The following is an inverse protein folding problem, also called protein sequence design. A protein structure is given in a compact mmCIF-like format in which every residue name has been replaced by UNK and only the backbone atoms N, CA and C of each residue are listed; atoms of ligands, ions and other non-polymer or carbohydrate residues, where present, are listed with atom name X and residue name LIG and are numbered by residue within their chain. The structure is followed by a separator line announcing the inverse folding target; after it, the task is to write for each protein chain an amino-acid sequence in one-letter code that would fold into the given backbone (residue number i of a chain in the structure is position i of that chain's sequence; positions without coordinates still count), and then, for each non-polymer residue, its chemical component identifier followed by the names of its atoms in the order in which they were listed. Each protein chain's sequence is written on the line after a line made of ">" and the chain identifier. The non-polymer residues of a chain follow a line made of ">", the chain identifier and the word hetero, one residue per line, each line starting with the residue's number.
data_IF_812404446541
#
_entry.id   IF_812404446541
#
_cell.length_a   1.000
_cell.length_b   1.000
_cell.length_c   1.000
_cell.angle_alpha   90.00
_cell.angle_beta   90.00
_cell.angle_gamma   90.00
#
_symmetry.space_group_name_H-M   'P 1'
#
loop_
_entity.id
_entity.type
_entity.pdbx_description
1 polymer ?
#
# COMPACT_ATOMS: atom_id res chain seq x y z
N UNK A 1 -40.82 2.82 -35.46
CA UNK A 1 -39.40 2.67 -35.02
C UNK A 1 -39.18 3.51 -34.62
N UNK A 2 -38.54 3.63 -33.28
CA UNK A 2 -38.19 5.00 -32.56
C UNK A 2 -37.19 4.37 -31.95
N UNK A 3 -35.51 4.66 -32.46
CA UNK A 3 -34.45 4.53 -32.05
C UNK A 3 -34.40 5.52 -31.01
N UNK A 4 -34.42 4.93 -29.74
CA UNK A 4 -33.97 5.48 -27.90
C UNK A 4 -32.24 5.50 -28.60
N UNK A 5 -31.71 6.09 -29.34
CA UNK A 5 -30.51 7.08 -28.72
C UNK A 5 -30.50 7.17 -27.57
N UNK A 6 -29.79 6.00 -26.51
CA UNK A 6 -29.25 6.26 -25.19
C UNK A 6 -28.39 7.67 -24.99
N UNK A 7 -29.03 8.79 -24.71
CA UNK A 7 -28.24 9.75 -24.62
C UNK A 7 -27.04 9.33 -23.34
N UNK A 8 -25.16 8.94 -23.74
CA UNK A 8 -24.68 9.27 -22.78
C UNK A 8 -24.27 10.35 -22.49
N UNK A 9 -24.96 10.57 -20.93
CA UNK A 9 -24.80 11.60 -19.83
C UNK A 9 -23.05 11.87 -19.88
N UNK A 10 -23.28 13.35 -20.49
CA UNK A 10 -21.56 13.32 -20.09
C UNK A 10 -21.23 14.10 -18.45
N UNK A 11 -20.84 13.07 -18.24
CA UNK A 11 -20.29 13.47 -16.83
C UNK A 11 -20.70 12.26 -15.48
N UNK A 12 -21.40 10.82 -16.28
CA UNK A 12 -21.31 10.21 -14.69
C UNK A 12 -20.09 9.87 -14.52
N UNK A 13 -19.63 9.81 -13.20
CA UNK A 13 -18.06 9.45 -12.44
C UNK A 13 -18.36 7.92 -12.72
N UNK A 14 -17.03 7.44 -13.28
CA UNK A 14 -17.59 5.74 -13.56
C UNK A 14 -16.72 5.20 -12.18
N UNK A 15 -17.16 4.23 -11.76
CA UNK A 15 -17.17 3.40 -11.05
C UNK A 15 -16.15 2.98 -10.42
N UNK A 16 -15.16 2.70 -9.02
CA UNK A 16 -14.35 2.15 -8.80
C UNK A 16 -14.06 1.10 -8.93
N UNK A 17 -12.98 1.00 -10.05
CA UNK A 17 -12.05 -0.75 -10.22
C UNK A 17 -11.94 -1.43 -9.19
N UNK A 18 -12.30 -2.48 -9.54
CA UNK A 18 -12.14 -4.07 -8.39
C UNK A 18 -10.83 -3.87 -8.42
N UNK A 19 -9.83 -3.80 -8.70
CA UNK A 19 -8.20 -3.90 -9.07
C UNK A 19 -7.91 -2.81 -7.99
N UNK A 20 -8.31 -1.62 -7.39
CA UNK A 20 -7.97 -0.94 -6.40
C UNK A 20 -7.55 -1.22 -5.04
N UNK A 21 -9.33 -1.82 -5.06
CA UNK A 21 -9.85 -3.09 -3.59
C UNK A 21 -8.42 -3.81 -3.67
N UNK A 22 -8.52 -5.00 -4.88
CA UNK A 22 -7.13 -5.84 -4.48
C UNK A 22 -6.08 -5.36 -3.96
N UNK A 23 -5.90 -3.96 -4.57
CA UNK A 23 -4.24 -4.04 -3.70
C UNK A 23 -4.37 -3.69 -2.31
N UNK A 24 -5.47 -2.73 -1.82
CA UNK A 24 -5.78 -2.27 -0.89
C UNK A 24 -5.89 -3.48 0.63
N UNK A 25 -6.43 -4.64 -0.08
CA UNK A 25 -6.82 -6.13 0.71
C UNK A 25 -5.30 -6.13 0.56
N UNK A 26 -4.85 -6.79 -0.45
CA UNK A 26 -3.54 -7.02 -0.42
C UNK A 26 -2.63 -6.53 0.45
N UNK A 27 -2.29 -5.33 0.17
CA UNK A 27 -1.12 -4.86 1.20
C UNK A 27 -1.76 -5.02 3.06
N UNK A 28 -3.42 -4.82 2.97
CA UNK A 28 -3.19 -5.23 4.15
C UNK A 28 -2.94 -6.40 4.57
N UNK A 29 -3.15 -7.51 4.45
CA UNK A 29 -2.81 -9.15 4.20
C UNK A 29 -1.43 -9.02 4.31
N UNK A 30 -0.45 -8.27 3.15
CA UNK A 30 0.99 -8.44 3.28
C UNK A 30 1.22 -8.21 4.82
N UNK A 31 0.56 -6.80 5.39
CA UNK A 31 1.05 -6.08 6.86
C UNK A 31 0.94 -6.98 7.92
N UNK A 32 -0.55 -7.88 7.76
CA UNK A 32 -0.94 -9.16 8.94
C UNK A 32 0.48 -10.15 8.51
N UNK A 33 0.70 -10.61 7.95
CA UNK A 33 1.56 -11.45 7.52
C UNK A 33 3.38 -11.10 8.21
N UNK A 34 3.53 -10.18 7.47
CA UNK A 34 5.14 -9.90 8.07
C UNK A 34 4.64 -9.52 9.52
N UNK A 35 3.47 -9.42 10.22
CA UNK A 35 3.36 -8.75 12.13
C UNK A 35 3.38 -10.54 12.27
N UNK A 36 2.99 -11.24 11.71
CA UNK A 36 3.28 -12.67 12.26
C UNK A 36 4.51 -12.86 12.11
N UNK A 37 5.44 -13.00 11.06
CA UNK A 37 6.65 -13.54 11.13
C UNK A 37 7.95 -12.89 11.36
N UNK A 38 7.66 -11.29 11.87
CA UNK A 38 8.89 -10.76 12.31
C UNK A 38 8.24 -10.20 14.03
N UNK A 39 6.90 -10.44 14.04
CA UNK A 39 6.64 -9.39 15.86
C UNK A 39 5.99 -8.48 15.84
N UNK A 40 5.59 -7.78 16.56
CA UNK A 40 5.44 -6.41 17.54
C UNK A 40 6.48 -5.97 17.79
N UNK A 41 6.66 -4.72 17.56
CA UNK A 41 8.12 -4.05 18.44
C UNK A 41 7.66 -3.83 19.62
N UNK A 42 8.87 -4.59 20.13
CA UNK A 42 9.25 -4.17 21.50
C UNK A 42 10.41 -2.98 21.79
N UNK A 43 10.03 -1.56 22.09
CA UNK A 43 10.87 -0.79 22.37
C UNK A 43 10.37 0.79 23.20
N UNK A 44 11.30 1.88 23.19
CA UNK A 44 10.38 2.63 23.49
C UNK A 44 8.97 3.22 23.09
N UNK A 45 8.27 3.65 23.87
CA UNK A 45 6.80 3.60 23.74
C UNK A 45 6.72 4.97 22.59
N UNK A 46 7.85 6.03 23.24
CA UNK A 46 7.76 7.28 22.13
C UNK A 46 7.99 6.54 20.82
N UNK A 47 9.23 6.09 20.59
CA UNK A 47 9.25 5.64 19.53
C UNK A 47 8.43 4.59 18.92
N UNK A 48 7.42 3.75 19.47
CA UNK A 48 6.54 2.65 18.71
C UNK A 48 5.38 3.65 18.48
N UNK A 49 4.87 4.25 18.81
CA UNK A 49 3.67 5.63 18.47
C UNK A 49 4.26 6.77 17.57
N UNK A 50 5.23 7.53 17.28
CA UNK A 50 5.57 7.82 16.06
C UNK A 50 5.77 6.71 15.24
N UNK A 51 6.40 5.72 14.79
CA UNK A 51 6.17 4.85 14.05
C UNK A 51 5.50 4.72 13.48
N UNK A 52 4.37 4.58 14.05
CA UNK A 52 2.39 4.01 14.09
C UNK A 52 2.30 5.28 13.41
N UNK A 53 2.39 6.44 13.51
CA UNK A 53 1.72 8.17 13.42
C UNK A 53 2.35 7.79 12.08
N UNK A 54 3.61 7.97 11.44
CA UNK A 54 4.19 8.48 10.47
C UNK A 54 3.85 7.36 9.85
N UNK A 55 3.53 6.01 9.77
CA UNK A 55 3.29 5.18 8.73
C UNK A 55 2.19 5.44 8.33
N UNK A 56 0.55 5.60 9.52
CA UNK A 56 -0.84 6.12 8.76
C UNK A 56 -0.25 6.94 8.39
N UNK A 57 0.02 8.22 8.08
CA UNK A 57 0.09 9.22 7.74
C UNK A 57 0.33 9.32 6.10
N UNK A 58 1.97 8.81 6.07
CA UNK A 58 2.83 8.16 4.92
C UNK A 58 1.83 7.47 4.30
N UNK A 59 1.45 6.27 4.47
CA UNK A 59 0.70 5.44 3.56
C UNK A 59 -0.60 5.75 3.17
N UNK A 60 -1.09 6.39 4.14
CA UNK A 60 -2.64 7.33 3.80
C UNK A 60 -2.48 8.46 2.68
N UNK A 61 -1.66 8.88 2.78
CA UNK A 61 -1.28 9.97 1.96
C UNK A 61 -1.05 9.77 0.98
N UNK A 62 0.05 8.51 0.87
CA UNK A 62 -0.11 7.86 -0.38
C UNK A 62 -0.93 6.96 -1.26
N UNK A 63 -2.23 6.37 -0.18
CA UNK A 63 -3.40 5.72 -0.92
C UNK A 63 -4.22 6.56 -1.30
N UNK A 64 -4.51 7.82 -0.41
CA UNK A 64 -5.47 9.01 -1.53
C UNK A 64 -4.77 9.17 -2.26
N UNK A 65 -3.48 9.72 -2.97
CA UNK A 65 -2.98 10.39 -3.94
C UNK A 65 -3.19 9.54 -5.22
N UNK A 66 -2.98 7.31 -4.86
CA UNK A 66 -3.02 6.49 -5.82
C UNK A 66 -4.37 6.97 -6.57
N UNK A 67 -5.45 6.22 -5.53
CA UNK A 67 -6.93 6.61 -6.09
C UNK A 67 -7.18 8.07 -6.73
N UNK A 68 -6.47 9.21 -6.53
CA UNK A 68 -6.32 10.22 -7.12
C UNK A 68 -5.75 10.42 -8.20
N UNK A 69 -4.94 9.36 -8.67
CA UNK A 69 -3.94 9.23 -10.04
C UNK A 69 -3.19 10.12 -10.38
N UNK A 70 -2.41 10.58 -8.78
CA UNK A 70 -1.38 11.32 -8.83
C UNK A 70 -0.34 10.92 -9.19
N UNK A 71 0.85 11.13 -10.57
CA UNK A 71 1.91 10.31 -10.80
C UNK A 71 2.66 10.10 -9.91
N UNK A 72 3.28 10.99 -8.62
CA UNK A 72 3.92 11.13 -7.71
C UNK A 72 3.82 9.95 -6.85
N UNK A 73 2.54 10.05 -6.65
CA UNK A 73 2.46 8.81 -5.26
C UNK A 73 2.56 7.52 -6.03
N UNK A 74 1.68 7.58 -7.02
CA UNK A 74 1.56 6.10 -7.99
C UNK A 74 2.98 5.56 -8.35
N UNK A 75 4.05 6.46 -8.45
CA UNK A 75 5.71 5.65 -8.79
C UNK A 75 6.00 5.33 -7.38
N UNK A 76 5.52 6.08 -6.27
CA UNK A 76 5.66 5.81 -4.55
C UNK A 76 4.96 3.97 -4.57
N UNK A 77 4.18 4.35 -4.77
CA UNK A 77 3.55 2.96 -4.52
C UNK A 77 3.95 1.87 -5.27
N UNK A 78 4.47 1.99 -6.66
CA UNK A 78 5.42 1.16 -7.38
C UNK A 78 6.41 0.99 -6.60
N UNK A 79 7.10 1.65 -6.49
CA UNK A 79 8.57 1.15 -5.87
C UNK A 79 8.96 0.84 -4.56
N UNK A 80 7.83 1.08 -3.59
CA UNK A 80 7.81 -0.07 -2.20
C UNK A 80 6.93 -1.48 -2.89
N UNK A 81 5.94 -1.27 -3.63
CA UNK A 81 5.66 -2.73 -3.92
C UNK A 81 7.00 -3.56 -4.72
N UNK A 82 7.43 -3.22 -5.21
CA UNK A 82 8.66 -3.59 -6.41
C UNK A 82 9.75 -4.47 -5.19
N UNK A 83 10.18 -3.10 -4.01
CA UNK A 83 11.22 -3.26 -2.91
C UNK A 83 10.10 -4.61 -2.21
N UNK A 84 9.49 -4.87 -1.53
CA UNK A 84 8.18 -5.71 -1.24
C UNK A 84 8.56 -6.81 -2.24
N UNK A 85 8.19 -7.14 -3.52
CA UNK A 85 8.59 -8.43 -4.00
C UNK A 85 10.33 -8.45 -4.22
N UNK A 86 11.04 -7.78 -4.01
CA UNK A 86 12.56 -8.03 -4.22
C UNK A 86 12.69 -8.73 -2.67
N UNK A 87 12.09 -8.14 -1.66
CA UNK A 87 12.59 -8.46 -0.08
C UNK A 87 11.97 -9.69 -0.23
N UNK A 88 10.60 -10.38 -0.07
CA UNK A 88 10.14 -11.61 -0.49
C UNK A 88 10.97 -12.68 -1.10
N UNK A 89 11.11 -12.12 -2.32
CA UNK A 89 12.30 -13.39 -2.83
C UNK A 89 13.67 -13.75 -2.10
N UNK A 90 14.27 -12.53 -1.63
CA UNK A 90 15.56 -12.44 -0.53
C UNK A 90 15.26 -13.54 0.63
N UNK A 91 13.82 -13.33 1.05
CA UNK A 91 13.21 -14.00 2.66
C UNK A 91 13.36 -15.03 1.99
N UNK A 92 12.68 -15.39 0.76
CA UNK A 92 12.71 -17.03 0.44
C UNK A 92 13.96 -17.66 0.35
N UNK A 93 15.05 -17.36 0.23
CA UNK A 93 16.20 -17.50 -0.29
C UNK A 93 16.88 -18.34 1.16
N UNK A 94 16.63 -17.48 1.86
CA UNK A 94 16.99 -17.25 3.42
C UNK A 94 16.47 -18.14 4.52
N UNK A 95 15.47 -18.91 4.43
CA UNK A 95 14.62 -19.65 5.00
C UNK A 95 14.75 -21.28 5.05
N UNK A 96 15.44 -21.54 6.07
CA UNK A 96 15.83 -22.66 6.07
C UNK A 96 14.50 -24.22 6.75
N UNK A 97 13.39 -23.12 7.41
CA UNK A 97 11.82 -23.87 8.17
C UNK A 97 11.04 -24.20 7.12
N UNK A 98 10.57 -25.31 7.38
CA UNK A 98 9.17 -25.43 6.16
C UNK A 98 7.88 -24.30 6.70
N UNK A 99 7.62 -23.69 7.99
CA UNK A 99 7.03 -23.02 8.27
C UNK A 99 6.86 -21.68 7.78
N UNK A 100 8.42 -21.14 7.99
CA UNK A 100 8.45 -19.71 7.96
C UNK A 100 8.78 -19.49 6.12
N UNK A 101 9.00 -20.53 5.32
CA UNK A 101 9.08 -20.54 4.01
C UNK A 101 7.78 -20.85 3.50
N UNK A 102 6.46 -21.38 4.22
CA UNK A 102 5.50 -21.01 3.70
C UNK A 102 5.21 -19.99 3.81
N UNK A 103 5.18 -18.99 5.11
CA UNK A 103 4.85 -17.75 5.17
C UNK A 103 5.47 -16.54 3.84
N UNK A 104 7.07 -17.02 3.86
CA UNK A 104 7.46 -16.41 2.82
C UNK A 104 7.03 -16.34 1.40
N UNK A 105 6.27 -17.50 1.19
CA UNK A 105 5.79 -17.70 -0.52
C UNK A 105 4.71 -17.23 -0.41
N UNK A 106 3.77 -17.44 0.82
CA UNK A 106 2.39 -16.53 1.10
C UNK A 106 3.09 -14.94 0.44
N UNK A 107 3.41 -13.93 1.45
CA UNK A 107 4.29 -12.82 1.29
C UNK A 107 4.26 -12.41 0.01
N UNK A 108 5.13 -13.46 -0.55
CA UNK A 108 5.56 -12.83 -1.91
C UNK A 108 4.47 -13.15 -2.94
N UNK A 109 3.48 -13.97 -2.89
CA UNK A 109 2.34 -14.30 -3.23
C UNK A 109 1.50 -12.84 -3.48
N UNK A 110 1.47 -12.10 -1.74
CA UNK A 110 0.39 -11.24 -1.73
C UNK A 110 0.60 -9.70 -2.27
N UNK A 111 2.53 -9.72 -2.42
CA UNK A 111 3.05 -8.85 -3.01
C UNK A 111 3.17 -8.48 -4.71
N UNK A 112 3.10 -9.31 -5.04
CA UNK A 112 3.07 -9.96 -6.50
C UNK A 112 1.06 -10.11 -6.87
N UNK A 113 0.59 -10.23 -6.78
CA UNK A 113 -0.97 -9.52 -6.11
C UNK A 113 -1.16 -8.38 -5.96
N UNK A 114 -0.97 -7.46 -5.40
CA UNK A 114 -0.68 -6.18 -5.15
C UNK A 114 -0.53 -5.31 -6.34
N UNK A 115 1.01 -5.84 -6.96
CA UNK A 115 1.73 -5.30 -7.99
C UNK A 115 1.05 -5.53 -9.09
N UNK A 116 0.32 -6.50 -9.44
CA UNK A 116 -0.74 -6.81 -10.70
C UNK A 116 -1.77 -6.32 -10.43
N UNK A 117 -2.46 -5.85 -9.44
CA UNK A 117 -3.99 -4.98 -8.95
C UNK A 117 -3.62 -3.45 -9.48
N UNK A 118 -2.41 -3.10 -9.01
CA UNK A 118 -1.63 -1.57 -9.15
C UNK A 118 -1.47 -1.71 -10.84
N UNK A 119 -0.79 -2.84 -11.24
CA UNK A 119 -0.57 -2.48 -12.92
C UNK A 119 -1.82 -2.32 -13.68
N UNK A 120 -3.81 -3.20 -13.30
CA UNK A 120 -4.49 -3.35 -13.49
C UNK A 120 -5.52 -1.73 -13.45
N UNK A 121 -5.14 -1.13 -12.25
CA UNK A 121 -5.78 -0.60 -11.81
C UNK A 121 -5.03 1.23 -12.68
N UNK A 122 -3.79 1.32 -13.19
CA UNK A 122 -3.01 2.07 -13.93
C UNK A 122 -3.97 1.95 -15.49
N UNK A 123 -4.59 0.81 -16.06
CA UNK A 123 -5.26 0.74 -17.04
C UNK A 123 -6.68 0.99 -17.21
N UNK A 124 -7.38 1.30 -16.53
CA UNK A 124 -9.23 1.08 -16.04
C UNK A 124 -9.03 2.49 -16.53
N UNK A 125 -10.03 2.55 -16.73
CA UNK A 125 -10.98 4.19 -16.98
C UNK A 125 -11.06 4.74 -16.11
N UNK A 126 -11.42 4.89 -14.73
CA UNK A 126 -10.80 5.13 -13.68
C UNK A 126 -9.51 6.12 -13.92
N UNK A 127 -8.85 5.51 -13.70
CA UNK A 127 -7.35 6.38 -14.29
C UNK A 127 -7.22 7.47 -15.35
N UNK A 128 -7.91 7.12 -16.18
CA UNK A 128 -7.90 7.94 -17.52
C UNK A 128 -8.69 9.00 -17.31
N UNK A 129 -9.98 8.83 -16.76
CA UNK A 129 -10.89 10.03 -16.47
C UNK A 129 -10.42 10.78 -15.12
N UNK A 130 -9.29 10.17 -14.21
CA UNK A 130 -9.27 11.03 -13.30
C UNK A 130 -8.13 11.86 -13.44
N UNK A 131 -7.12 11.48 -14.55
CA UNK A 131 -6.27 12.68 -15.09
C UNK A 131 -7.05 13.58 -16.33
N UNK A 132 -7.76 13.32 -16.58
CA UNK A 132 -8.55 14.54 -17.50
C UNK A 132 -9.45 15.09 -16.74
N UNK A 133 -9.89 15.09 -15.55
CA UNK A 133 -10.96 15.63 -14.74
C UNK A 133 -10.58 17.29 -14.49
N UNK A 134 -11.68 18.28 -14.58
CA UNK A 134 -11.38 19.66 -14.29
C UNK A 134 -12.15 19.10 -12.64
N UNK A 135 -10.67 20.47 -11.92
CA UNK A 135 -10.58 20.99 -10.99
C UNK A 135 -11.98 20.68 -9.80
N UNK A 136 -13.06 21.47 -10.71
CA UNK A 136 -14.38 21.06 -9.94
C UNK A 136 -14.95 20.71 -9.56
N UNK A 137 -14.88 19.27 -9.68
CA UNK A 137 -15.97 18.22 -9.51
C UNK A 137 -16.01 17.54 -8.33
N UNK A 138 -17.25 16.91 -7.80
CA UNK A 138 -17.05 16.92 -6.37
C UNK A 138 -16.35 15.35 -6.52
N UNK A 139 -15.57 14.62 -5.30
CA UNK A 139 -14.59 13.62 -5.21
C UNK A 139 -15.46 12.48 -4.91
N UNK A 140 -14.98 11.47 -6.31
CA UNK A 140 -15.96 9.76 -5.36
C UNK A 140 -15.31 9.70 -3.99
N UNK A 141 -16.70 8.95 -3.86
CA UNK A 141 -16.25 8.22 -1.92
C UNK A 141 -15.05 7.14 -1.75
N UNK A 142 -14.15 7.92 -1.42
CA UNK A 142 -13.05 6.90 -1.53
C UNK A 142 -12.09 6.86 0.02
N UNK A 143 -13.40 6.99 1.12
CA UNK A 143 -12.83 7.24 2.33
C UNK A 143 -12.57 5.63 2.81
N UNK A 144 -12.85 4.73 2.51
CA UNK A 144 -12.65 3.42 3.25
C UNK A 144 -11.84 2.96 2.16
N UNK A 145 -11.08 3.48 1.35
CA UNK A 145 -9.55 3.01 0.55
C UNK A 145 -8.49 3.78 1.63
N UNK A 146 -8.94 5.36 1.64
CA UNK A 146 -7.85 5.70 2.65
C UNK A 146 -7.74 4.96 4.01
N UNK A 147 -8.86 4.42 4.86
CA UNK A 147 -9.05 3.94 5.79
C UNK A 147 -8.23 3.28 5.86
N UNK A 148 -8.52 1.51 4.56
CA UNK A 148 -7.43 0.88 4.68
C UNK A 148 -6.06 1.26 4.54
N UNK A 149 -5.78 1.98 3.72
CA UNK A 149 -4.40 2.93 3.42
C UNK A 149 -3.67 3.09 4.73
N UNK A 150 -4.54 3.84 5.69
CA UNK A 150 -4.15 4.06 7.32
C UNK A 150 -3.66 3.20 7.93
N UNK A 151 -5.09 2.10 8.10
CA UNK A 151 -4.59 0.63 8.62
C UNK A 151 -3.33 -0.27 8.39
N UNK A 152 -2.67 -0.51 7.29
CA UNK A 152 -1.98 -0.60 6.30
C UNK A 152 -0.56 -0.04 7.03
N UNK A 153 -0.65 1.37 7.16
CA UNK A 153 0.61 2.05 8.08
C UNK A 153 0.34 2.08 9.48
N UNK A 154 -0.64 1.89 9.84
CA UNK A 154 -0.58 1.65 11.86
C UNK A 154 0.27 0.28 11.92
N UNK A 155 -0.66 -0.99 11.08
CA UNK A 155 0.35 -2.19 10.73
C UNK A 155 1.66 -2.35 10.80
N UNK A 156 1.96 -1.32 9.61
CA UNK A 156 3.67 -1.36 9.23
C UNK A 156 4.65 -0.56 10.25
N UNK A 157 4.05 0.07 11.13
CA UNK A 157 4.46 0.88 12.37
C UNK A 157 4.97 -0.22 13.40
N UNK A 158 3.96 -1.18 13.79
CA UNK A 158 3.75 -2.01 15.18
C UNK A 158 4.66 -3.14 14.52
N UNK A 159 5.55 -3.29 12.86
CA UNK A 159 6.12 -4.42 12.94
C UNK A 159 7.62 -4.21 13.65
N UNK A 160 8.46 -5.13 14.44
CA UNK A 160 8.88 -4.96 15.01
C UNK A 160 10.98 -5.06 13.77
N UNK A 161 11.70 -4.49 13.64
CA UNK A 161 12.56 -4.46 13.15
C UNK A 161 13.47 -6.03 13.38
N UNK A 162 13.48 -6.49 12.39
CA UNK A 162 14.94 -7.54 12.89
C UNK A 162 16.19 -7.18 12.85
N UNK A 163 16.55 -7.52 14.14
CA UNK A 163 17.95 -6.96 14.82
C UNK A 163 19.04 -7.36 14.25
N UNK A 164 19.53 -5.93 13.00
CA UNK A 164 20.07 -5.77 12.54
C UNK A 164 20.15 -4.35 11.82
N UNK A 165 19.39 -3.63 12.30
CA UNK A 165 19.48 -2.17 12.29
C UNK A 165 20.69 -1.55 12.30
N UNK A 166 21.16 -0.64 11.61
CA UNK A 166 22.56 0.30 12.30
C UNK A 166 22.24 0.91 13.17
N UNK A 167 23.09 0.38 14.07
CA UNK A 167 23.34 0.94 15.22
C UNK A 167 23.94 2.37 15.06
N UNK A 168 22.74 3.57 14.76
CA UNK A 168 23.49 4.64 14.44
C UNK A 168 23.81 5.10 16.04
N UNK A 169 24.42 4.74 16.79
CA UNK A 169 25.63 4.96 17.80
C UNK A 169 25.42 6.66 18.01
N UNK A 170 24.91 7.85 18.23
CA UNK A 170 25.47 9.01 17.66
C UNK A 170 25.93 9.04 19.15
N UNK A 171 27.31 8.93 19.20
CA UNK A 171 27.90 9.14 20.62
C UNK A 171 28.41 10.97 20.26
N UNK A 172 27.60 11.35 21.14
CA UNK A 172 27.64 13.28 21.89
C UNK A 172 29.05 12.86 22.91
N UNK A 173 29.93 13.05 22.14
CA UNK A 173 31.33 13.64 22.87
C UNK A 173 31.04 14.71 23.37
N UNK A 174 30.61 14.98 24.63
CA UNK A 174 30.17 16.34 24.86
C UNK A 174 31.19 16.04 26.52
N UNK A 175 32.03 16.34 27.06
CA UNK A 175 32.44 16.98 28.52
C UNK A 175 31.60 16.82 29.62
#
# INVERSE_FOLDING_TARGET
>A
MSVEGGVEQPGATPPLPRSIWVVAWASLAGQAVLLVQQGGRSGDEVSLVLSVVLGALLVGYVSAGVVRARTVRLVLAWIVLILGVIGGLIGLVSVDDLGETALAVLSLAIAVVALAGLARFRRSDWYAWQRTRPSAHEGAPIGQLVAIGVLVGVLGGLIGTVDGGLDVRVDVAGR
#
